data_IF_170895701498
#
_entry.id   IF_170895701498
#
_cell.length_a   1.000
_cell.length_b   1.000
_cell.length_c   1.000
_cell.angle_alpha   90.00
_cell.angle_beta   90.00
_cell.angle_gamma   90.00
#
_symmetry.space_group_name_H-M   'P 1'
#
loop_
_entity.id
_entity.type
_entity.pdbx_description
1 polymer ?
#
# COMPACT_ATOMS: atom_id res chain seq x y z
N UNK A 1 -29.15 0.62 2.90
CA UNK A 1 -28.27 1.46 3.46
C UNK A 1 -26.78 1.10 4.37
N UNK A 2 -25.83 1.89 3.79
CA UNK A 2 -24.50 1.56 4.64
C UNK A 2 -23.37 2.51 3.95
N UNK A 3 -22.40 2.33 4.63
CA UNK A 3 -21.12 3.38 4.50
C UNK A 3 -20.15 2.58 3.68
N UNK A 4 -19.36 3.02 3.22
CA UNK A 4 -18.11 2.52 1.94
C UNK A 4 -17.29 3.63 2.57
N UNK A 5 -15.84 2.95 2.72
CA UNK A 5 -14.59 3.56 3.05
C UNK A 5 -13.55 3.54 1.93
N UNK A 6 -12.77 4.46 1.25
CA UNK A 6 -11.51 4.36 1.14
C UNK A 6 -10.19 5.10 1.67
N UNK A 7 -9.07 4.62 1.79
CA UNK A 7 -7.82 5.45 1.80
C UNK A 7 -7.35 5.63 0.23
N UNK A 8 -6.61 6.72 0.37
CA UNK A 8 -6.27 7.17 -0.45
C UNK A 8 -4.49 6.53 -0.65
N UNK A 9 -5.08 5.92 -2.34
CA UNK A 9 -3.77 5.09 -3.01
C UNK A 9 -3.24 6.10 -3.61
N UNK A 10 -1.94 5.75 -4.14
CA UNK A 10 -0.92 6.14 -5.50
C UNK A 10 0.01 5.45 -5.75
N UNK A 11 0.48 5.00 -7.14
CA UNK A 11 1.47 4.00 -7.40
C UNK A 11 2.17 4.56 -8.63
N UNK A 12 3.05 4.81 -8.73
CA UNK A 12 3.90 5.70 -9.73
C UNK A 12 5.49 5.01 -9.82
N UNK A 13 5.83 4.84 -11.27
CA UNK A 13 7.37 5.11 -11.32
C UNK A 13 8.06 6.39 -11.06
N UNK A 14 9.28 5.96 -10.40
CA UNK A 14 10.34 7.48 -10.12
C UNK A 14 11.59 6.80 -10.03
N UNK A 15 12.88 7.44 -10.56
CA UNK A 15 14.12 7.38 -10.77
C UNK A 15 14.83 6.91 -8.83
N UNK A 16 15.68 6.67 -8.70
CA UNK A 16 16.10 6.23 -7.30
C UNK A 16 16.27 7.78 -6.46
N UNK A 17 16.43 8.75 -7.43
CA UNK A 17 16.95 9.93 -6.67
C UNK A 17 15.72 10.44 -5.81
N UNK A 18 14.39 10.09 -6.81
CA UNK A 18 13.68 10.76 -6.20
C UNK A 18 12.78 9.84 -5.37
N UNK A 19 12.86 7.88 -5.32
CA UNK A 19 12.44 7.45 -4.38
C UNK A 19 12.89 7.32 -2.88
N UNK A 20 14.28 8.25 -2.85
CA UNK A 20 15.02 7.94 -1.74
C UNK A 20 14.91 9.57 -1.12
N UNK A 21 14.12 10.66 -1.91
CA UNK A 21 13.61 11.83 -1.46
C UNK A 21 12.36 12.07 -0.60
N UNK A 22 11.51 11.05 -1.58
CA UNK A 22 10.00 10.38 -1.21
C UNK A 22 10.02 9.59 0.19
N UNK A 23 11.17 8.84 0.45
CA UNK A 23 10.75 7.99 1.68
C UNK A 23 11.95 9.07 2.93
N UNK A 24 12.46 9.56 2.61
CA UNK A 24 13.36 10.55 3.61
C UNK A 24 11.85 11.70 3.98
N UNK A 25 11.22 12.08 3.45
CA UNK A 25 10.08 12.92 3.98
C UNK A 25 9.02 11.76 4.55
N UNK A 26 8.75 10.31 3.78
CA UNK A 26 7.78 10.32 4.40
C UNK A 26 8.11 9.09 6.31
N UNK A 27 9.37 9.21 6.81
CA UNK A 27 9.71 9.34 8.14
C UNK A 27 8.86 9.82 8.89
N UNK A 28 8.92 11.23 8.59
CA UNK A 28 7.99 12.53 9.03
C UNK A 28 6.51 12.09 9.63
N UNK A 29 6.20 11.29 8.72
CA UNK A 29 4.51 10.95 8.46
C UNK A 29 4.04 9.37 8.99
N UNK A 30 3.93 9.26 9.96
CA UNK A 30 3.93 8.06 10.35
C UNK A 30 2.58 7.80 9.97
N UNK A 31 1.74 8.26 9.41
CA UNK A 31 -0.08 7.98 8.74
C UNK A 31 0.60 6.98 7.58
N UNK A 32 1.91 7.42 6.34
CA UNK A 32 1.94 6.72 4.99
C UNK A 32 2.52 5.38 5.13
N UNK A 33 2.03 4.52 4.43
CA UNK A 33 2.65 3.25 4.55
C UNK A 33 3.22 2.91 2.56
N UNK A 34 4.14 2.98 2.65
CA UNK A 34 4.99 2.60 1.25
C UNK A 34 5.31 1.39 1.03
N UNK A 35 5.43 1.01 -0.58
CA UNK A 35 6.41 -0.14 -0.39
C UNK A 35 7.08 0.23 -2.20
N UNK A 36 8.40 0.41 -2.14
CA UNK A 36 9.21 0.11 -3.38
C UNK A 36 9.70 -0.97 -3.89
N UNK A 37 10.08 -1.11 -5.07
CA UNK A 37 11.03 -2.37 -5.57
C UNK A 37 11.22 -2.08 -7.27
N UNK A 38 12.65 -2.40 -7.04
CA UNK A 38 12.81 -2.67 -8.54
C UNK A 38 13.26 -3.42 -9.35
N UNK A 39 13.30 -4.06 -10.60
CA UNK A 39 13.48 -5.28 -10.60
C UNK A 39 14.94 -6.06 -10.60
N UNK A 40 15.94 -5.29 -9.99
CA UNK A 40 16.84 -6.09 -9.03
C UNK A 40 16.87 -6.88 -7.89
N UNK A 41 15.47 -6.75 -7.74
CA UNK A 41 14.63 -7.07 -5.92
C UNK A 41 15.64 -6.44 -5.05
N UNK A 42 15.44 -5.03 -5.38
CA UNK A 42 16.31 -3.96 -4.12
C UNK A 42 14.43 -3.55 -3.58
N UNK A 43 14.31 -4.42 -2.17
CA UNK A 43 12.43 -3.68 -1.63
C UNK A 43 13.25 -2.54 -0.46
N UNK A 44 12.57 -1.18 -0.78
CA UNK A 44 12.22 -0.24 0.23
C UNK A 44 10.91 -0.37 0.74
N UNK A 45 10.13 -0.78 2.51
CA UNK A 45 9.27 -0.31 2.96
C UNK A 45 9.49 0.05 4.09
N UNK A 46 8.00 0.97 4.43
CA UNK A 46 8.06 0.80 6.20
C UNK A 46 7.28 -0.19 6.66
N UNK A 47 6.93 -1.19 6.17
CA UNK A 47 5.84 -1.98 6.24
C UNK A 47 6.52 -3.72 6.34
N UNK A 48 5.84 -4.38 7.07
CA UNK A 48 6.32 -6.15 7.04
C UNK A 48 5.82 -6.87 5.57
N UNK A 49 6.96 -7.75 5.40
CA UNK A 49 6.35 -8.58 3.70
C UNK A 49 4.89 -9.73 4.35
N UNK A 50 4.81 -9.68 5.75
CA UNK A 50 3.39 -10.17 5.71
C UNK A 50 2.24 -9.42 6.35
N UNK A 51 2.06 -7.82 6.16
CA UNK A 51 1.36 -6.84 6.63
C UNK A 51 0.98 -6.25 5.19
N UNK A 52 -0.60 -6.94 5.50
CA UNK A 52 -1.95 -6.84 4.26
C UNK A 52 -2.08 -5.71 4.86
N UNK A 53 -2.76 -4.62 3.73
CA UNK A 53 -3.52 -3.81 3.82
C UNK A 53 -4.52 -3.56 3.32
N UNK A 54 -5.49 -3.70 4.32
CA UNK A 54 -7.13 -2.96 3.51
C UNK A 54 -7.19 -1.39 3.13
N UNK A 55 -7.43 -1.28 1.90
CA UNK A 55 -7.28 0.02 1.30
C UNK A 55 -9.07 0.64 0.57
N UNK A 56 -9.87 -0.27 0.57
CA UNK A 56 -11.07 0.05 0.69
C UNK A 56 -12.10 -1.19 1.14
N UNK A 57 -13.12 -0.44 1.75
CA UNK A 57 -14.09 -1.64 2.65
C UNK A 57 -15.53 -0.83 2.93
N UNK A 58 -16.46 -2.22 3.24
CA UNK A 58 -17.76 -1.52 3.43
C UNK A 58 -18.45 -2.05 4.27
N UNK A 59 -19.65 -1.26 5.01
CA UNK A 59 -20.21 -1.28 6.41
C UNK A 59 -21.79 -2.03 6.16
N UNK A 60 -22.31 -2.55 5.92
CA UNK A 60 -23.53 -2.91 6.12
C UNK A 60 -24.54 -3.43 6.67
N UNK A 61 -25.76 -3.24 7.36
CA UNK A 61 -26.49 -3.72 8.35
C UNK A 61 -26.73 -5.10 8.22
N UNK A 62 -26.50 -6.15 9.22
CA UNK A 62 -26.56 -7.23 9.05
C UNK A 62 -26.04 -8.18 8.21
N UNK A 63 -24.78 -7.76 8.02
CA UNK A 63 -23.46 -8.23 7.05
C UNK A 63 -22.48 -7.84 7.27
N UNK A 64 -21.46 -8.80 7.42
CA UNK A 64 -19.88 -8.64 7.71
C UNK A 64 -19.00 -7.87 6.83
N UNK A 65 -18.09 -7.28 7.69
CA UNK A 65 -17.46 -6.03 6.90
C UNK A 65 -17.26 -6.70 5.95
N UNK A 66 -17.09 -6.37 4.96
CA UNK A 66 -16.59 -6.24 3.27
C UNK A 66 -15.19 -5.61 2.93
N UNK A 67 -14.69 -6.36 2.67
CA UNK A 67 -13.20 -5.66 2.64
C UNK A 67 -12.40 -6.15 1.04
N UNK A 68 -13.36 -5.41 -0.32
CA UNK A 68 -12.79 -6.27 -1.57
C UNK A 68 -11.02 -6.03 -1.77
N UNK A 69 -10.47 -4.80 -1.76
CA UNK A 69 -9.22 -4.42 -2.33
C UNK A 69 -7.80 -4.05 -1.06
N UNK A 70 -6.98 -5.16 -1.11
CA UNK A 70 -5.91 -5.19 0.05
C UNK A 70 -4.95 -4.93 -0.52
N UNK A 71 -3.87 -3.97 -0.42
CA UNK A 71 -2.33 -4.03 -0.66
C UNK A 71 -1.27 -5.46 0.12
N UNK A 72 -1.08 -6.15 -0.96
CA UNK A 72 -0.37 -7.03 -0.38
C UNK A 72 1.17 -7.34 -0.85
N UNK A 73 1.95 -7.12 0.07
CA UNK A 73 3.74 -6.85 -0.61
C UNK A 73 3.78 -8.11 -1.34
N UNK A 74 3.42 -9.27 -1.43
CA UNK A 74 3.54 -11.09 -1.41
C UNK A 74 2.86 -10.64 -3.14
N UNK A 75 2.06 -10.39 -3.35
CA UNK A 75 0.88 -9.90 -4.33
C UNK A 75 1.80 -9.06 -5.37
N UNK A 76 2.15 -7.78 -4.57
CA UNK A 76 3.13 -6.78 -5.30
C UNK A 76 4.56 -7.11 -6.29
N UNK A 77 4.81 -8.30 -5.45
CA UNK A 77 6.28 -9.02 -6.19
C UNK A 77 6.04 -10.09 -7.26
N UNK A 78 4.99 -10.34 -7.50
CA UNK A 78 4.49 -10.99 -8.54
C UNK A 78 3.93 -10.26 -9.50
N UNK A 79 3.43 -9.24 -9.60
CA UNK A 79 3.02 -8.11 -10.21
C UNK A 79 4.42 -7.28 -10.43
N UNK A 80 4.88 -7.10 -10.49
CA UNK A 80 6.46 -6.25 -10.86
C UNK A 80 7.34 -7.23 -12.50
N UNK A 81 6.95 -8.11 -12.47
CA UNK A 81 7.64 -9.23 -13.30
C UNK A 81 6.65 -8.93 -14.43
#
# INVERSE_FOLDING_TARGET
GGYVYQKAYLEFFCSKEKLDAVVGKCKTLPSITYIAVNKGDNWVSNTAQSDVNAVTWGVFPAKEIIQPTIVDPASFKVWKD
#
